data_IF_304972595279
#
_entry.id   IF_304972595279
#
_cell.length_a   1.000
_cell.length_b   1.000
_cell.length_c   1.000
_cell.angle_alpha   90.00
_cell.angle_beta   90.00
_cell.angle_gamma   90.00
#
_symmetry.space_group_name_H-M   'P 1'
#
loop_
_entity.id
_entity.type
_entity.pdbx_description
1 polymer ?
#
# COMPACT_ATOMS: atom_id res chain seq x y z
N UNK A 1 15.75 -10.39 26.75
CA UNK A 1 15.55 -10.34 25.45
C UNK A 1 14.95 -11.26 24.48
N UNK A 2 13.64 -10.75 24.16
CA UNK A 2 12.97 -11.65 23.57
C UNK A 2 12.86 -11.73 21.95
N UNK A 3 12.69 -13.45 21.56
CA UNK A 3 13.84 -13.53 20.57
C UNK A 3 12.92 -12.86 19.29
N UNK A 4 13.21 -12.24 18.44
CA UNK A 4 12.64 -11.33 17.43
C UNK A 4 13.34 -11.96 16.05
N UNK A 5 12.48 -12.75 15.38
CA UNK A 5 12.19 -12.96 14.19
C UNK A 5 11.40 -12.63 13.31
N UNK A 6 12.04 -12.15 11.75
CA UNK A 6 11.57 -11.45 10.86
C UNK A 6 11.01 -12.68 10.16
N UNK A 7 10.03 -12.71 9.84
CA UNK A 7 9.25 -13.62 8.54
C UNK A 7 8.83 -13.25 7.57
N UNK A 8 8.17 -11.98 7.37
CA UNK A 8 8.32 -11.56 6.00
C UNK A 8 7.93 -10.22 5.69
N UNK A 9 8.27 -9.67 4.68
CA UNK A 9 7.75 -8.34 4.37
C UNK A 9 6.30 -8.63 4.39
N UNK A 10 5.75 -7.64 4.79
CA UNK A 10 4.44 -6.80 5.05
C UNK A 10 4.14 -5.83 4.57
N UNK A 11 4.44 -4.68 4.64
CA UNK A 11 3.93 -3.24 4.02
C UNK A 11 5.32 -2.91 3.24
N UNK A 12 4.82 -2.00 1.86
CA UNK A 12 5.68 -1.47 1.43
C UNK A 12 4.90 0.06 1.34
N UNK A 13 5.49 1.03 1.66
CA UNK A 13 5.07 2.57 1.64
C UNK A 13 5.45 3.34 0.17
N UNK A 14 4.93 3.18 -0.82
CA UNK A 14 4.90 4.16 -2.32
C UNK A 14 4.63 5.35 -1.54
N UNK A 15 5.43 6.47 -1.92
CA UNK A 15 4.77 7.96 -2.39
C UNK A 15 4.70 8.29 -3.23
N UNK A 16 3.40 9.22 -3.44
CA UNK A 16 2.54 9.75 -5.34
C UNK A 16 2.15 10.76 -5.55
N UNK A 17 2.39 11.41 -6.32
CA UNK A 17 1.92 13.26 -6.37
C UNK A 17 0.50 12.92 -6.50
N UNK A 18 -0.10 11.68 -7.21
CA UNK A 18 -1.59 12.04 -7.21
C UNK A 18 -2.32 10.66 -7.08
N UNK A 19 -3.15 10.74 -5.67
CA UNK A 19 -3.98 9.72 -5.40
C UNK A 19 -4.75 9.04 -5.90
N UNK A 20 -5.77 9.75 -6.34
CA UNK A 20 -6.79 8.99 -7.45
C UNK A 20 -6.11 8.21 -8.78
N UNK A 21 -5.24 8.55 -9.09
CA UNK A 21 -5.12 8.44 -10.40
C UNK A 21 -3.65 6.69 -9.85
N UNK A 22 -3.18 7.16 -8.91
CA UNK A 22 -2.65 5.93 -8.55
C UNK A 22 -3.73 4.23 -8.20
N UNK A 23 -4.31 4.87 -7.36
CA UNK A 23 -5.65 3.76 -6.53
C UNK A 23 -5.52 3.31 -7.66
N UNK A 24 -6.48 4.10 -9.38
CA UNK A 24 -7.07 3.63 -10.03
C UNK A 24 -6.07 2.51 -11.07
N UNK A 25 -4.48 3.22 -10.95
CA UNK A 25 -3.62 2.17 -11.74
C UNK A 25 -3.50 0.97 -10.85
N UNK A 26 -3.33 0.62 -9.21
CA UNK A 26 -3.48 -0.40 -8.79
C UNK A 26 -4.54 -1.14 -9.14
N UNK A 27 -5.40 -0.94 -8.39
CA UNK A 27 -7.08 -1.47 -8.73
C UNK A 27 -7.78 -2.09 -10.45
N UNK A 28 -7.55 -0.93 -10.69
CA UNK A 28 -8.17 -0.98 -12.53
C UNK A 28 -7.52 -1.78 -13.33
N UNK A 29 -5.92 -1.34 -13.67
CA UNK A 29 -5.16 -1.79 -14.11
C UNK A 29 -4.11 -3.17 -13.68
N UNK A 30 -3.71 -2.85 -12.17
CA UNK A 30 -3.45 -4.39 -11.88
C UNK A 30 -4.72 -5.01 -11.25
N UNK A 31 -5.71 -5.04 -11.41
CA UNK A 31 -6.71 -5.70 -10.58
C UNK A 31 -6.45 -6.10 -8.90
N UNK A 32 -5.79 -5.39 -8.54
CA UNK A 32 -5.24 -5.57 -6.82
C UNK A 32 -6.44 -5.25 -5.85
N UNK A 33 -6.79 -5.80 -4.49
CA UNK A 33 -7.77 -5.68 -3.38
C UNK A 33 -6.98 -4.15 -3.00
N UNK A 34 -8.35 -3.24 -3.31
CA UNK A 34 -8.64 -1.84 -2.62
C UNK A 34 -8.77 -2.23 -1.14
N UNK A 35 -8.40 -2.04 -0.18
CA UNK A 35 -8.52 -2.35 1.30
C UNK A 35 -8.82 -0.77 1.57
N UNK A 36 -8.26 0.11 3.26
CA UNK A 36 -8.68 1.00 3.73
C UNK A 36 -8.18 2.16 2.36
N UNK A 37 -9.20 3.43 2.38
CA UNK A 37 -8.91 4.53 1.86
C UNK A 37 -9.06 5.80 2.62
N UNK A 38 -8.35 6.99 3.03
CA UNK A 38 -8.28 7.64 3.56
C UNK A 38 -7.68 9.31 2.49
N UNK A 39 -7.40 10.46 3.04
CA UNK A 39 -7.59 11.69 2.22
C UNK A 39 -6.71 11.43 1.19
N UNK A 40 -5.30 11.09 2.21
CA UNK A 40 -4.23 11.05 2.20
C UNK A 40 -3.02 9.84 1.52
N UNK A 41 -4.28 8.89 1.89
CA UNK A 41 -3.13 7.22 1.51
C UNK A 41 -4.66 6.44 1.18
N UNK A 42 -3.81 5.25 0.61
CA UNK A 42 -5.03 3.67 0.28
C UNK A 42 -3.94 2.70 0.92
N UNK A 43 -4.15 1.78 0.87
CA UNK A 43 -4.30 0.68 1.67
C UNK A 43 -4.38 -0.34 -0.22
N UNK A 44 -3.87 -0.93 -0.76
CA UNK A 44 -3.93 -1.51 -2.10
C UNK A 44 -2.89 -3.26 -1.38
N UNK A 45 -3.91 -4.34 -1.58
CA UNK A 45 -2.81 -5.68 -1.02
C UNK A 45 -3.21 -6.59 -2.04
N UNK A 46 -1.99 -7.83 -2.18
CA UNK A 46 -1.67 -8.26 -3.46
C UNK A 46 -1.36 -9.91 -2.78
N UNK A 47 -1.59 -11.13 -3.17
CA UNK A 47 -1.48 -12.00 -3.06
C UNK A 47 -2.99 -12.71 -1.96
N UNK A 48 -2.55 -13.89 -1.11
CA UNK A 48 -4.03 -14.66 -0.43
C UNK A 48 -3.40 -14.60 1.16
N UNK A 49 -4.10 -14.60 2.00
CA UNK A 49 -3.84 -14.64 3.36
C UNK A 49 -2.52 -14.89 4.17
N UNK A 50 -1.98 -15.77 4.29
CA UNK A 50 -0.95 -15.64 4.84
C UNK A 50 -0.09 -15.26 3.99
N UNK A 51 0.45 -14.86 2.64
CA UNK A 51 1.35 -14.39 1.37
C UNK A 51 0.50 -13.02 0.98
N UNK A 52 -0.25 -12.71 1.80
CA UNK A 52 -0.67 -10.93 1.50
C UNK A 52 0.39 -10.19 1.94
N UNK A 53 1.02 -9.32 1.06
CA UNK A 53 1.68 -8.05 0.99
C UNK A 53 0.99 -6.89 0.58
N UNK A 54 1.06 -5.63 1.48
CA UNK A 54 -0.10 -4.56 1.76
C UNK A 54 1.30 -3.55 0.89
N UNK A 55 0.54 -2.70 0.12
CA UNK A 55 1.03 -0.85 -0.57
C UNK A 55 0.23 -0.27 -0.05
N UNK A 56 1.07 0.55 1.26
CA UNK A 56 0.38 1.86 1.23
C UNK A 56 0.80 2.50 0.51
N UNK A 57 0.01 3.17 -0.08
CA UNK A 57 0.07 4.52 -0.90
C UNK A 57 -0.42 5.54 -0.53
N UNK A 58 0.65 6.92 -0.60
CA UNK A 58 0.67 7.82 0.67
C UNK A 58 0.92 9.03 -0.28
N UNK A 59 0.20 10.41 -0.34
CA UNK A 59 0.04 11.66 -1.05
C UNK A 59 1.51 11.78 -0.37
N UNK A 60 2.56 12.96 -1.56
CA UNK A 60 3.83 13.23 -0.70
C UNK A 60 3.30 14.91 -0.60
N UNK A 61 3.02 14.85 0.44
CA UNK A 61 2.96 16.22 0.91
C UNK A 61 4.52 17.28 -0.08
N UNK A 62 4.13 18.58 -0.68
CA UNK A 62 4.66 18.98 -1.23
C UNK A 62 5.33 20.03 -0.45
N UNK A 63 6.50 19.74 0.19
CA UNK A 63 7.21 20.76 1.01
C UNK A 63 7.46 22.29 0.47
N UNK A 64 6.56 22.93 0.37
CA UNK A 64 6.54 24.76 -0.13
C UNK A 64 7.66 25.37 1.15
#
# INVERSE_FOLDING_TARGET
>A
MTDFRIEKLNTIVVPVKDLDRSIAFYKDILYLEQGFTDQSMAFISAGTSEHELYYCISLMSQNR
#
